data_IF_386957040221
#
_entry.id   IF_386957040221
#
_cell.length_a   1.000
_cell.length_b   1.000
_cell.length_c   1.000
_cell.angle_alpha   90.00
_cell.angle_beta   90.00
_cell.angle_gamma   90.00
#
_symmetry.space_group_name_H-M   'P 1'
#
loop_
_entity.id
_entity.type
_entity.pdbx_description
1 polymer ?
#
# COMPACT_ATOMS: atom_id res chain seq x y z
N UNK A 1 -66.11 -21.43 37.87
CA UNK A 1 -65.60 -20.08 37.76
C UNK A 1 -64.99 -19.76 36.74
N UNK A 2 -64.73 -18.69 35.98
CA UNK A 2 -64.37 -18.02 34.76
C UNK A 2 -63.62 -19.00 33.71
N UNK A 3 -64.97 -18.57 32.41
CA UNK A 3 -64.72 -17.97 31.27
C UNK A 3 -63.68 -18.14 30.17
N UNK A 4 -63.98 -18.32 29.06
CA UNK A 4 -64.48 -18.20 27.99
C UNK A 4 -64.38 -18.50 26.53
N UNK A 5 -65.69 -19.00 25.61
CA UNK A 5 -65.40 -19.08 24.38
C UNK A 5 -65.40 -18.31 23.20
N UNK A 6 -64.43 -18.68 22.45
CA UNK A 6 -65.39 -17.84 21.22
C UNK A 6 -65.32 -19.31 19.95
N UNK A 7 -66.42 -19.06 19.47
CA UNK A 7 -66.54 -20.23 18.21
C UNK A 7 -66.12 -19.43 16.58
N UNK A 8 -65.41 -20.38 15.51
CA UNK A 8 -66.14 -20.98 14.89
C UNK A 8 -67.01 -20.63 13.90
N UNK A 9 -65.99 -20.47 12.58
CA UNK A 9 -67.04 -19.98 11.34
C UNK A 9 -65.76 -20.32 10.37
N UNK A 10 -66.26 -21.19 9.34
CA UNK A 10 -66.07 -21.82 8.24
C UNK A 10 -65.99 -19.97 6.84
N UNK A 11 -64.79 -20.10 6.00
CA UNK A 11 -64.83 -18.98 4.93
C UNK A 11 -63.71 -20.01 4.52
N UNK A 12 -64.65 -20.16 3.11
CA UNK A 12 -63.80 -20.86 1.85
C UNK A 12 -62.81 -19.81 0.96
N UNK A 13 -61.79 -20.73 0.30
CA UNK A 13 -60.17 -20.41 -0.04
C UNK A 13 -60.94 -19.87 -1.62
N UNK A 14 -60.60 -18.84 -1.78
CA UNK A 14 -60.66 -18.01 -3.55
C UNK A 14 -59.03 -17.78 -3.74
N UNK A 15 -59.15 -18.57 -4.60
CA UNK A 15 -57.02 -18.61 -4.89
C UNK A 15 -57.30 -17.04 -5.41
N UNK A 16 -56.44 -15.93 -5.43
CA UNK A 16 -56.16 -14.97 -6.26
C UNK A 16 -54.69 -14.92 -6.58
N UNK A 17 -54.15 -15.21 -7.72
CA UNK A 17 -52.85 -15.44 -8.21
C UNK A 17 -52.45 -14.17 -8.12
N UNK A 18 -51.55 -14.45 -7.42
CA UNK A 18 -50.09 -13.22 -7.25
C UNK A 18 -49.19 -13.49 -8.60
N UNK A 19 -48.77 -12.78 -9.54
CA UNK A 19 -48.01 -12.25 -10.17
C UNK A 19 -46.83 -12.33 -9.65
N UNK A 20 -45.46 -13.06 -9.04
CA UNK A 20 -44.33 -12.63 -9.19
C UNK A 20 -43.86 -11.63 -10.30
N UNK A 21 -43.53 -10.37 -10.15
CA UNK A 21 -42.21 -9.41 -10.57
C UNK A 21 -41.52 -9.48 -10.19
N UNK A 22 -40.56 -10.83 -10.83
CA UNK A 22 -39.13 -10.76 -11.09
C UNK A 22 -38.51 -9.82 -11.84
N UNK A 23 -37.67 -8.72 -11.09
CA UNK A 23 -36.86 -7.94 -11.12
C UNK A 23 -35.65 -8.25 -11.49
N UNK A 24 -35.29 -9.33 -12.17
CA UNK A 24 -33.53 -9.63 -12.07
C UNK A 24 -32.70 -8.34 -13.01
N UNK A 25 -32.80 -7.22 -12.47
CA UNK A 25 -32.21 -6.28 -12.63
C UNK A 25 -30.57 -6.65 -12.04
N UNK A 26 -29.68 -6.22 -12.49
CA UNK A 26 -28.70 -6.48 -12.23
C UNK A 26 -28.10 -5.24 -11.36
N UNK A 27 -27.67 -5.94 -10.24
CA UNK A 27 -27.02 -4.73 -9.13
C UNK A 27 -26.52 -3.34 -9.12
N UNK A 28 -26.67 -1.87 -9.72
CA UNK A 28 -25.89 -1.20 -10.08
C UNK A 28 -25.09 -1.31 -9.67
N UNK A 29 -23.68 -1.22 -10.25
CA UNK A 29 -22.52 -0.98 -9.81
C UNK A 29 -22.11 -0.14 -8.82
N UNK A 30 -21.53 -0.81 -7.71
CA UNK A 30 -21.36 0.29 -6.03
C UNK A 30 -20.96 1.46 -6.77
N UNK A 31 -21.42 2.37 -6.16
CA UNK A 31 -21.24 3.85 -6.48
C UNK A 31 -19.55 4.33 -6.38
N UNK A 32 -18.90 4.47 -6.91
CA UNK A 32 -17.13 4.99 -6.72
C UNK A 32 -16.88 5.27 -5.73
N UNK A 33 -15.87 4.77 -4.95
CA UNK A 33 -15.53 4.73 -3.55
C UNK A 33 -14.67 6.25 -3.57
N UNK A 34 -15.22 7.05 -1.91
CA UNK A 34 -14.34 8.21 -1.90
C UNK A 34 -13.61 8.64 -2.58
N UNK A 35 -13.23 9.70 -3.18
CA UNK A 35 -11.79 10.02 -4.05
C UNK A 35 -11.24 10.37 -2.67
N UNK A 36 -10.43 9.74 -2.20
CA UNK A 36 -9.73 10.10 -0.54
C UNK A 36 -8.18 9.46 -0.87
N UNK A 37 -7.13 10.29 -0.52
CA UNK A 37 -5.54 10.04 0.08
C UNK A 37 -5.39 9.90 1.23
N UNK A 38 -4.88 8.71 2.04
CA UNK A 38 -4.46 8.67 3.10
C UNK A 38 -2.71 8.75 3.11
N UNK A 39 -2.47 8.93 4.44
CA UNK A 39 -1.44 9.65 4.60
C UNK A 39 -0.68 9.12 6.55
N UNK A 40 -0.60 8.11 6.29
CA UNK A 40 0.46 8.01 7.38
C UNK A 40 1.41 8.69 8.13
N UNK A 41 1.34 9.49 9.34
CA UNK A 41 2.62 10.49 9.73
C UNK A 41 2.94 9.75 11.15
N UNK A 42 4.32 9.46 10.65
CA UNK A 42 4.73 8.55 11.89
C UNK A 42 5.25 9.00 13.22
N UNK A 43 5.71 10.18 13.48
CA UNK A 43 5.81 11.27 14.78
C UNK A 43 4.69 11.26 15.71
N UNK A 44 3.57 11.62 14.64
CA UNK A 44 2.60 12.19 15.24
C UNK A 44 0.80 11.19 15.86
N UNK A 45 1.51 9.48 15.45
CA UNK A 45 0.73 8.44 15.75
C UNK A 45 -0.88 8.98 14.70
N UNK A 46 -0.82 9.37 13.84
CA UNK A 46 -1.88 9.69 12.33
C UNK A 46 -1.89 9.51 11.35
N UNK A 47 -2.88 8.92 11.02
CA UNK A 47 -3.33 8.89 9.30
C UNK A 47 -4.35 9.95 8.78
N UNK A 48 -3.73 11.22 8.16
CA UNK A 48 -3.96 12.34 7.40
C UNK A 48 -4.89 11.50 6.16
N UNK A 49 -5.76 12.33 6.18
CA UNK A 49 -7.00 11.89 5.27
C UNK A 49 -7.21 13.23 4.07
N UNK A 50 -6.91 13.47 2.68
CA UNK A 50 -7.27 14.55 1.93
C UNK A 50 -8.42 13.86 0.95
N UNK A 51 -9.30 14.78 1.08
CA UNK A 51 -10.32 14.81 0.03
C UNK A 51 -9.72 14.82 -1.61
N UNK A 52 -10.69 14.68 -2.61
CA UNK A 52 -9.61 14.79 -4.11
C UNK A 52 -10.69 15.98 -4.89
N UNK A 53 -10.18 16.89 -5.78
CA UNK A 53 -11.15 18.09 -6.55
C UNK A 53 -10.93 16.71 -7.55
N UNK A 54 -11.73 17.18 -8.54
CA UNK A 54 -12.17 16.69 -10.07
C UNK A 54 -11.16 16.34 -10.94
N UNK A 55 -9.98 17.18 -10.71
CA UNK A 55 -9.06 17.56 -11.33
C UNK A 55 -7.13 16.74 -10.70
N UNK A 56 -7.85 16.38 -9.74
CA UNK A 56 -7.02 15.07 -8.69
C UNK A 56 -5.98 16.43 -7.69
N UNK A 57 -6.40 17.48 -7.29
CA UNK A 57 -5.65 18.04 -6.31
C UNK A 57 -6.34 17.94 -5.37
N UNK A 58 -5.62 17.71 -4.30
CA UNK A 58 -5.74 17.72 -2.62
C UNK A 58 -6.58 18.57 -1.97
N UNK A 59 -7.78 18.42 -1.66
CA UNK A 59 -8.84 19.37 -0.32
C UNK A 59 -7.77 19.74 0.59
N UNK A 60 -8.56 20.70 1.14
CA UNK A 60 -7.36 21.33 2.20
C UNK A 60 -8.68 22.13 3.26
N UNK A 61 -8.27 21.51 4.68
CA UNK A 61 -7.16 21.37 5.29
C UNK A 61 -7.62 19.16 4.94
N UNK A 62 -6.26 18.98 4.87
CA UNK A 62 -6.64 17.37 5.85
C UNK A 62 -7.31 17.18 7.20
N UNK A 63 -7.53 15.93 7.45
CA UNK A 63 -8.45 15.40 8.33
C UNK A 63 -7.70 14.31 8.93
N UNK A 64 -6.79 14.97 10.27
CA UNK A 64 -5.94 14.10 11.11
C UNK A 64 -6.52 13.54 11.87
N UNK A 65 -6.00 11.66 11.91
CA UNK A 65 -6.59 10.75 12.73
C UNK A 65 -5.94 10.05 13.50
N UNK A 66 -5.93 9.85 14.58
CA UNK A 66 -4.86 9.00 15.58
C UNK A 66 -5.24 7.39 15.17
N UNK A 67 -3.94 6.56 15.08
CA UNK A 67 -4.11 5.24 14.46
C UNK A 67 -4.77 4.23 15.54
N UNK A 68 -4.16 4.82 16.98
CA UNK A 68 -5.06 3.60 18.02
C UNK A 68 -4.35 4.31 19.09
N UNK A 69 -4.03 3.68 20.21
CA UNK A 69 -3.56 4.39 21.68
C UNK A 69 -2.17 4.45 21.77
N UNK A 70 -1.37 4.99 22.42
CA UNK A 70 -0.06 5.20 22.19
C UNK A 70 0.91 5.25 21.47
N UNK A 71 1.92 5.21 21.19
CA UNK A 71 3.00 5.50 20.61
C UNK A 71 3.58 4.63 19.32
N UNK A 72 1.67 4.65 18.50
CA UNK A 72 1.65 3.64 17.56
C UNK A 72 2.70 3.43 16.21
N UNK A 73 3.46 5.33 15.95
CA UNK A 73 4.10 5.39 14.84
C UNK A 73 3.63 4.44 13.67
N UNK A 74 2.91 4.60 13.09
CA UNK A 74 2.18 4.64 12.12
C UNK A 74 3.12 4.44 10.86
N UNK A 75 3.89 3.61 10.30
CA UNK A 75 4.97 3.50 9.18
C UNK A 75 4.28 3.28 7.80
N UNK A 76 3.43 2.15 7.61
CA UNK A 76 3.14 1.38 6.01
C UNK A 76 1.24 1.42 6.18
N UNK A 77 0.85 1.50 4.93
CA UNK A 77 -0.87 1.25 4.49
C UNK A 77 -0.77 0.42 3.06
N UNK A 78 -1.83 -0.11 3.82
CA UNK A 78 -2.37 -0.97 2.33
C UNK A 78 -3.80 -0.51 2.17
N UNK A 79 -4.42 0.08 1.33
CA UNK A 79 -6.13 -0.94 1.04
C UNK A 79 -6.72 -1.47 0.40
N UNK A 80 -7.80 -2.09 0.59
CA UNK A 80 -8.05 -3.17 -0.05
C UNK A 80 -8.85 -3.21 -1.44
N UNK A 81 -8.54 -3.96 -2.37
CA UNK A 81 -8.85 -3.74 -3.50
C UNK A 81 -10.37 -3.62 -3.85
N UNK A 82 -11.64 -3.80 -2.89
CA UNK A 82 -12.80 -3.47 -2.54
C UNK A 82 -13.18 -1.79 -2.28
N UNK A 83 -12.10 -1.32 -2.08
CA UNK A 83 -12.24 0.12 -1.06
C UNK A 83 -12.51 0.17 -0.17
N UNK A 84 -12.91 -0.85 1.12
CA UNK A 84 -13.74 -0.76 2.35
C UNK A 84 -12.76 -0.46 3.03
N UNK A 85 -11.53 -0.97 3.53
CA UNK A 85 -10.64 -0.78 4.28
C UNK A 85 -9.11 -0.33 4.13
N UNK A 86 -8.26 -0.24 5.09
CA UNK A 86 -7.59 0.51 5.06
C UNK A 86 -6.81 -0.49 5.81
N UNK A 87 -5.54 -0.80 6.05
CA UNK A 87 -4.58 -1.74 6.91
C UNK A 87 -3.21 -0.75 6.86
N UNK A 88 -2.89 -0.63 8.44
CA UNK A 88 -2.42 0.14 8.74
C UNK A 88 -1.03 -0.48 9.91
N UNK A 89 0.05 -0.86 9.67
CA UNK A 89 1.14 -0.73 10.18
C UNK A 89 1.52 -0.40 11.11
N UNK A 90 2.10 -0.72 12.27
CA UNK A 90 2.06 0.25 13.33
C UNK A 90 3.76 0.15 13.85
N UNK A 91 5.18 0.36 13.47
CA UNK A 91 6.05 0.06 14.11
C UNK A 91 6.12 0.07 15.79
N UNK A 92 5.42 1.23 16.56
CA UNK A 92 6.17 1.28 17.62
C UNK A 92 5.13 0.04 18.80
N UNK A 93 3.66 0.23 18.37
CA UNK A 93 2.88 -0.85 18.90
C UNK A 93 2.78 -2.18 18.70
N UNK A 94 3.69 -2.48 17.45
CA UNK A 94 3.75 -3.76 16.72
C UNK A 94 2.64 -5.03 16.41
N UNK A 95 1.80 -4.00 15.70
CA UNK A 95 0.74 -4.37 15.28
C UNK A 95 0.04 -3.87 13.95
N UNK A 96 -1.32 -4.37 13.11
CA UNK A 96 -1.96 -3.86 12.54
C UNK A 96 -3.30 -3.15 12.98
N UNK A 97 -3.42 -1.87 12.51
CA UNK A 97 -4.46 -1.53 12.51
C UNK A 97 -5.52 -1.27 11.59
N UNK A 98 -6.47 -2.38 11.46
CA UNK A 98 -7.64 -1.63 10.24
C UNK A 98 -8.67 -0.72 10.82
N UNK A 99 -9.30 -0.42 9.26
CA UNK A 99 -9.62 0.91 9.50
C UNK A 99 -10.81 1.08 8.17
N UNK A 100 -12.12 1.24 8.86
CA UNK A 100 -12.98 1.41 7.79
C UNK A 100 -13.36 2.04 6.79
N UNK A 101 -13.58 2.13 5.75
CA UNK A 101 -13.43 3.49 4.90
C UNK A 101 -14.96 3.59 4.56
N UNK A 102 -15.89 4.28 4.86
CA UNK A 102 -16.63 5.32 4.89
C UNK A 102 -16.88 5.66 3.51
N UNK A 103 -18.16 5.52 3.17
CA UNK A 103 -18.64 6.08 2.00
C UNK A 103 -18.44 7.07 1.52
N UNK A 104 -17.59 8.28 2.46
CA UNK A 104 -17.49 9.24 2.19
C UNK A 104 -15.63 9.64 2.39
N UNK A 105 -15.01 8.50 2.20
CA UNK A 105 -13.82 8.76 2.69
C UNK A 105 -13.59 8.46 4.30
N UNK A 106 -14.30 8.97 5.03
CA UNK A 106 -14.16 8.98 6.76
C UNK A 106 -13.28 7.66 6.88
N UNK A 107 -12.05 7.32 8.29
CA UNK A 107 -12.03 6.48 8.32
C UNK A 107 -12.66 6.14 9.94
N UNK A 108 -12.63 4.90 9.76
CA UNK A 108 -13.08 4.41 11.54
C UNK A 108 -12.48 3.25 11.90
N UNK A 109 -11.59 3.45 13.00
CA UNK A 109 -10.40 2.67 13.79
C UNK A 109 -11.08 1.13 14.14
N UNK A 110 -10.72 0.52 13.67
CA UNK A 110 -11.09 -1.21 14.66
C UNK A 110 -10.13 -1.52 15.81
N UNK A 111 -10.30 -2.86 16.21
CA UNK A 111 -9.55 -3.31 17.61
C UNK A 111 -8.13 -4.02 16.42
N UNK A 112 -6.85 -3.69 17.06
CA UNK A 112 -5.92 -3.85 16.06
C UNK A 112 -5.19 -5.29 16.22
N UNK A 113 -4.76 -6.02 15.36
CA UNK A 113 -4.39 -7.37 15.49
C UNK A 113 -2.55 -7.14 15.75
N UNK A 114 -2.20 -8.22 16.90
CA UNK A 114 -0.98 -8.26 17.06
C UNK A 114 -0.31 -9.70 17.04
N UNK A 115 0.56 -9.77 16.53
CA UNK A 115 1.33 -10.63 16.24
C UNK A 115 1.55 -11.73 17.44
N UNK A 116 2.07 -12.70 17.36
CA UNK A 116 1.94 -13.73 18.47
C UNK A 116 3.35 -13.35 19.05
N UNK A 117 3.47 -13.24 20.41
CA UNK A 117 4.82 -13.33 21.32
C UNK A 117 5.62 -14.34 21.28
N UNK A 118 6.89 -14.49 20.87
CA UNK A 118 7.89 -13.58 21.62
C UNK A 118 8.24 -12.65 20.67
N UNK A 119 8.05 -12.70 19.01
CA UNK A 119 8.86 -12.67 18.22
C UNK A 119 9.18 -11.02 17.75
N UNK A 120 9.96 -10.22 17.75
CA UNK A 120 9.95 -8.44 17.24
C UNK A 120 9.28 -8.39 16.20
N UNK A 121 7.92 -8.17 15.94
CA UNK A 121 7.21 -7.68 15.14
C UNK A 121 7.10 -6.06 14.99
N UNK A 122 7.55 -5.84 14.04
CA UNK A 122 8.00 -4.29 13.80
C UNK A 122 7.62 -3.59 12.36
N UNK A 123 6.77 -3.60 12.29
CA UNK A 123 5.66 -3.27 10.45
C UNK A 123 6.64 -2.15 9.95
N UNK A 124 7.24 -2.60 8.99
CA UNK A 124 7.68 -1.22 8.24
C UNK A 124 7.39 -1.05 6.84
N UNK A 125 6.78 -2.27 6.16
CA UNK A 125 5.87 -2.49 4.81
C UNK A 125 4.88 -3.07 4.92
N UNK A 126 3.73 -3.17 4.27
CA UNK A 126 2.91 -3.85 4.10
C UNK A 126 2.18 -4.42 2.73
N UNK A 127 1.63 -5.31 2.55
CA UNK A 127 0.87 -5.71 1.48
C UNK A 127 -0.15 -6.39 1.76
N UNK A 128 -1.40 -6.19 0.66
CA UNK A 128 -2.76 -7.80 0.58
C UNK A 128 -2.35 -8.29 -0.62
N UNK A 129 -2.79 -9.89 -0.16
CA UNK A 129 -3.07 -10.23 -1.34
C UNK A 129 -4.28 -9.76 -2.47
N UNK A 130 -3.77 -10.14 -3.92
CA UNK A 130 -4.76 -9.54 -4.51
C UNK A 130 -6.08 -10.18 -4.44
N UNK A 131 -6.59 -11.02 -3.84
CA UNK A 131 -7.79 -11.75 -3.62
C UNK A 131 -8.37 -11.42 -1.91
N UNK A 132 -7.55 -9.89 -1.48
CA UNK A 132 -7.88 -9.81 -0.19
C UNK A 132 -7.98 -10.32 0.96
N UNK A 133 -7.35 -12.20 0.72
CA UNK A 133 -7.76 -12.43 1.85
C UNK A 133 -6.78 -12.72 2.99
N UNK A 134 -5.12 -12.15 2.31
CA UNK A 134 -4.12 -12.05 3.17
C UNK A 134 -3.40 -11.03 3.44
N UNK A 135 -2.85 -10.80 4.31
CA UNK A 135 -1.63 -9.72 4.63
C UNK A 135 -0.77 -9.64 5.43
N UNK A 136 0.13 -9.39 4.53
CA UNK A 136 1.80 -9.25 4.77
C UNK A 136 2.05 -8.20 5.85
N UNK A 137 3.19 -8.40 6.22
CA UNK A 137 4.25 -7.32 6.78
C UNK A 137 5.66 -7.64 7.02
N UNK A 138 5.99 -6.73 6.82
CA UNK A 138 7.38 -6.52 6.83
C UNK A 138 8.24 -5.83 7.72
N UNK A 139 9.00 -7.02 8.40
CA UNK A 139 9.09 -6.65 10.18
C UNK A 139 10.74 -5.97 10.19
N UNK A 140 11.17 -4.95 10.03
CA UNK A 140 11.92 -4.15 10.22
C UNK A 140 13.00 -4.20 11.66
N UNK A 141 14.43 -5.29 11.23
CA UNK A 141 15.28 -5.30 12.22
C UNK A 141 16.51 -4.42 11.81
N UNK A 142 16.43 -3.49 12.99
CA UNK A 142 18.02 -2.72 13.06
C UNK A 142 19.59 -2.91 12.44
N UNK A 143 19.96 -3.68 11.11
CA UNK A 143 20.88 -4.65 11.14
C UNK A 143 20.84 -5.86 11.19
N UNK A 144 19.61 -6.75 11.99
CA UNK A 144 19.39 -7.68 12.19
C UNK A 144 18.45 -8.55 11.05
N UNK A 145 18.28 -9.80 11.76
CA UNK A 145 18.02 -10.79 10.98
C UNK A 145 16.30 -10.34 10.75
N UNK A 146 15.64 -10.15 9.32
CA UNK A 146 14.13 -9.83 9.21
C UNK A 146 13.53 -10.66 9.61
N UNK A 147 12.35 -10.33 9.39
CA UNK A 147 10.91 -11.41 9.67
C UNK A 147 9.89 -10.75 8.57
N UNK A 148 8.58 -11.39 7.89
CA UNK A 148 7.50 -11.57 7.75
C UNK A 148 6.55 -11.38 8.50
N UNK A 149 5.26 -11.16 8.66
CA UNK A 149 3.88 -11.53 9.37
C UNK A 149 3.13 -12.15 8.44
N UNK A 150 2.63 -12.69 8.38
CA UNK A 150 1.48 -13.07 7.51
C UNK A 150 0.27 -13.33 8.90
N UNK A 151 -1.17 -12.37 8.34
CA UNK A 151 -2.09 -12.48 8.83
C UNK A 151 -3.50 -13.24 7.51
N UNK A 152 -4.22 -14.25 8.11
CA UNK A 152 -5.35 -13.76 7.19
C UNK A 152 -6.18 -12.63 7.59
N UNK A 153 -7.21 -12.87 6.51
CA UNK A 153 -8.16 -11.10 6.22
C UNK A 153 -9.58 -12.41 6.51
N UNK A 154 -10.67 -12.19 7.25
CA UNK A 154 -11.64 -12.54 7.48
C UNK A 154 -12.67 -11.79 6.46
N UNK A 155 -13.81 -12.74 6.26
CA UNK A 155 -15.25 -12.20 5.31
C UNK A 155 -15.39 -10.34 5.67
N UNK A 156 -14.96 -10.50 7.28
CA UNK A 156 -15.96 -9.02 7.79
C UNK A 156 -14.51 -8.00 7.57
N UNK A 157 -13.30 -8.65 6.85
CA UNK A 157 -12.13 -7.60 6.42
C UNK A 157 -10.98 -7.37 7.84
N UNK A 158 -11.39 -7.99 8.71
CA UNK A 158 -10.23 -8.24 10.12
C UNK A 158 -8.87 -9.15 9.59
N UNK A 159 -7.89 -8.85 9.90
CA UNK A 159 -6.96 -9.54 10.51
C UNK A 159 -6.65 -10.40 11.55
N UNK A 160 -6.58 -12.02 11.64
CA UNK A 160 -6.62 -12.40 12.55
C UNK A 160 -5.23 -14.16 12.35
N UNK A 161 -4.91 -14.84 12.99
CA UNK A 161 -3.71 -16.17 12.70
C UNK A 161 -2.91 -15.70 11.87
N UNK A 162 -2.30 -14.94 13.20
CA UNK A 162 -0.65 -14.50 12.51
C UNK A 162 0.62 -15.64 12.63
N UNK A 163 1.11 -15.85 11.66
CA UNK A 163 2.53 -16.91 11.66
C UNK A 163 4.04 -15.42 11.34
N UNK A 164 5.11 -15.50 11.90
CA UNK A 164 5.62 -15.54 11.88
C UNK A 164 6.97 -16.16 11.32
N UNK A 165 7.42 -15.38 9.42
CA UNK A 165 8.31 -16.56 9.15
C UNK A 165 9.78 -15.09 9.06
N UNK A 166 10.51 -15.91 8.37
CA UNK A 166 12.13 -15.12 8.51
C UNK A 166 11.89 -15.01 6.93
N UNK A 167 12.23 -13.64 6.85
CA UNK A 167 12.38 -13.00 5.39
C UNK A 167 14.16 -13.48 5.10
N UNK A 168 14.81 -14.47 5.72
CA UNK A 168 15.83 -14.71 5.33
C UNK A 168 16.75 -13.73 4.50
N UNK A 169 16.88 -12.50 4.87
CA UNK A 169 17.61 -11.14 5.10
C UNK A 169 17.62 -10.30 5.94
N UNK A 170 18.28 -9.30 5.96
CA UNK A 170 18.81 -8.85 6.77
C UNK A 170 17.96 -6.45 6.96
N UNK A 171 17.52 -6.00 7.94
CA UNK A 171 16.51 -4.83 7.52
C UNK A 171 15.71 -5.01 7.01
N UNK A 172 14.94 -5.85 7.07
CA UNK A 172 13.75 -6.16 6.07
C UNK A 172 12.67 -4.25 5.98
N UNK A 173 13.29 -4.33 5.22
CA UNK A 173 12.02 -2.77 5.09
C UNK A 173 10.57 -2.53 4.45
N UNK A 174 10.49 -3.31 3.32
CA UNK A 174 9.13 -3.90 2.12
C UNK A 174 8.95 -4.60 1.71
N UNK A 175 7.84 -5.12 1.26
CA UNK A 175 7.73 -6.29 0.32
C UNK A 175 6.60 -5.87 -0.22
N UNK A 176 6.15 -6.79 -1.93
CA UNK A 176 5.17 -6.39 -2.62
C UNK A 176 4.61 -7.78 -3.13
N UNK A 177 3.57 -8.08 -3.37
CA UNK A 177 2.87 -9.01 -3.84
C UNK A 177 2.57 -8.84 -5.33
N UNK A 178 2.74 -10.13 -5.76
CA UNK A 178 2.83 -10.94 -7.22
C UNK A 178 1.11 -10.33 -7.12
N UNK A 179 0.85 -9.53 -8.75
CA UNK A 179 -0.64 -9.56 -9.23
C UNK A 179 -1.11 -10.64 -9.12
N UNK A 180 -0.32 -11.56 -9.81
CA UNK A 180 -1.15 -13.17 -10.24
C UNK A 180 -1.08 -13.75 -8.22
N UNK A 181 -0.56 -13.16 -7.61
CA UNK A 181 -0.58 -13.82 -5.63
C UNK A 181 -0.09 -14.80 -5.52
N UNK A 182 0.97 -15.15 -6.52
CA UNK A 182 1.91 -16.61 -6.44
C UNK A 182 3.10 -16.19 -5.88
N UNK A 183 3.83 -14.76 -5.61
CA UNK A 183 5.11 -14.27 -5.13
C UNK A 183 5.08 -13.25 -4.13
N UNK A 184 5.85 -13.62 -3.36
CA UNK A 184 6.43 -12.25 -2.28
C UNK A 184 7.67 -12.14 -2.28
N UNK A 185 8.21 -10.56 -2.37
CA UNK A 185 9.09 -10.18 -2.32
C UNK A 185 9.53 -9.08 -1.04
N UNK A 186 10.31 -9.64 -0.38
CA UNK A 186 11.31 -8.71 0.40
C UNK A 186 12.09 -7.67 -0.05
N UNK A 187 12.63 -6.43 -0.15
CA UNK A 187 13.65 -5.81 0.35
C UNK A 187 14.52 -5.64 2.00
N UNK A 188 15.62 -6.11 1.22
CA UNK A 188 16.26 -6.10 3.07
C UNK A 188 17.93 -5.52 2.73
N UNK A 189 17.34 -4.06 3.08
CA UNK A 189 18.10 -3.01 3.40
C UNK A 189 19.52 -3.16 3.85
N UNK A 190 19.87 -3.95 5.08
CA UNK A 190 21.25 -4.26 5.48
C UNK A 190 21.99 -5.32 4.67
N UNK A 191 21.60 -6.19 4.28
CA UNK A 191 21.98 -7.14 3.14
C UNK A 191 21.81 -6.62 1.76
N UNK A 192 21.75 -5.83 1.12
CA UNK A 192 21.65 -5.43 -0.17
C UNK A 192 21.34 -5.96 -1.20
N UNK A 193 20.32 -6.78 -0.67
CA UNK A 193 19.31 -8.20 -1.35
C UNK A 193 17.82 -7.70 -1.38
N UNK A 194 17.13 -8.53 -2.14
CA UNK A 194 15.77 -9.09 -1.70
C UNK A 194 15.84 -10.38 -1.45
N UNK A 195 14.90 -10.93 -1.12
CA UNK A 195 14.38 -12.46 -0.65
C UNK A 195 13.01 -12.45 -1.46
N UNK A 196 12.94 -14.03 -1.85
CA UNK A 196 11.44 -14.09 -3.03
C UNK A 196 10.73 -15.46 -2.03
N UNK A 197 9.58 -15.58 -1.85
CA UNK A 197 8.74 -16.47 -1.54
C UNK A 197 7.69 -16.93 -2.75
N UNK A 198 7.55 -17.91 -2.53
CA UNK A 198 5.85 -18.99 -3.04
C UNK A 198 5.24 -18.35 -2.26
N UNK A 199 3.64 -18.23 -2.74
CA UNK A 199 2.68 -17.81 -1.83
C UNK A 199 1.79 -19.21 -2.11
N UNK A 200 0.87 -20.09 -1.46
CA UNK A 200 0.25 -21.24 -1.27
C UNK A 200 -1.67 -20.20 -1.36
N UNK A 201 -2.13 -21.28 -1.65
CA UNK A 201 -3.54 -21.06 -1.70
C UNK A 201 -4.37 -20.49 -0.64
N UNK A 202 -3.13 -20.79 0.92
CA UNK A 202 -3.52 -20.49 2.55
C UNK A 202 -2.91 -19.30 2.52
N UNK A 203 -2.38 -18.55 1.69
CA UNK A 203 -1.18 -17.47 2.08
C UNK A 203 0.07 -17.73 2.71
N UNK A 204 0.28 -18.64 2.99
CA UNK A 204 1.73 -19.61 3.57
C UNK A 204 2.68 -19.63 2.40
N UNK A 205 4.09 -18.77 3.15
CA UNK A 205 5.27 -18.35 2.20
C UNK A 205 5.90 -19.76 2.44
N UNK A 206 6.28 -19.82 1.12
CA UNK A 206 7.73 -20.79 1.18
C UNK A 206 8.67 -20.38 0.59
N UNK A 207 10.24 -19.95 1.36
CA UNK A 207 11.21 -19.18 0.75
C UNK A 207 11.78 -19.64 -0.47
N UNK A 208 12.23 -19.01 -1.59
CA UNK A 208 13.07 -20.07 -2.66
C UNK A 208 14.21 -19.40 -2.41
N UNK A 209 15.04 -17.79 -2.60
CA UNK A 209 15.72 -17.23 -2.97
C UNK A 209 16.74 -16.18 -2.39
N UNK A 210 17.64 -16.18 -2.31
CA UNK A 210 17.47 -13.79 -2.01
C UNK A 210 18.61 -13.79 -3.20
N UNK A 211 18.65 -12.40 -3.40
CA UNK A 211 19.45 -12.12 -5.00
C UNK A 211 19.76 -10.88 -4.42
N UNK A 212 21.43 -10.53 -4.53
CA UNK A 212 22.04 -9.29 -4.06
C UNK A 212 21.34 -8.12 -5.29
N UNK A 213 20.85 -7.23 -5.14
CA UNK A 213 21.07 -6.09 -5.85
C UNK A 213 21.50 -4.87 -5.77
N UNK A 214 21.55 -4.00 -4.68
CA UNK A 214 22.46 -3.23 -4.81
C UNK A 214 22.93 -2.90 -2.32
N UNK A 215 23.80 -2.12 -2.63
CA UNK A 215 23.89 -1.25 -0.98
C UNK A 215 22.29 -0.54 -0.98
N UNK A 216 21.79 -0.81 0.23
CA UNK A 216 20.35 0.01 0.70
C UNK A 216 19.03 -0.71 -0.16
N UNK A 217 19.11 -1.98 -0.50
CA UNK A 217 17.45 -2.31 -1.21
C UNK A 217 16.24 -1.83 -0.48
N UNK A 218 15.86 -1.05 -0.81
CA UNK A 218 14.65 -0.39 0.52
C UNK A 218 13.33 -0.64 0.14
N UNK A 219 13.09 -0.63 -1.25
CA UNK A 219 11.74 -0.45 -1.54
C UNK A 219 11.75 -1.90 -2.52
N UNK A 220 10.71 -2.31 -2.88
CA UNK A 220 10.39 -3.35 -4.27
C UNK A 220 8.78 -3.24 -5.07
N UNK A 221 8.99 -2.88 -6.21
CA UNK A 221 7.51 -3.21 -7.15
C UNK A 221 7.50 -4.66 -7.54
N UNK A 222 6.63 -5.40 -8.29
CA UNK A 222 6.27 -5.99 -9.24
C UNK A 222 5.40 -5.59 -10.28
N UNK A 223 6.05 -6.21 -11.52
CA UNK A 223 5.08 -5.43 -12.98
C UNK A 223 3.88 -6.06 -12.97
N UNK A 224 2.40 -5.42 -13.13
CA UNK A 224 1.33 -5.65 -13.50
C UNK A 224 1.48 -7.21 -14.25
N UNK A 225 1.80 -7.47 -14.77
CA UNK A 225 2.21 -8.87 -15.56
C UNK A 225 2.93 -9.79 -14.83
N UNK A 226 3.64 -9.76 -13.50
CA UNK A 226 4.49 -10.82 -12.48
C UNK A 226 5.49 -10.65 -13.32
N UNK A 227 5.82 -10.15 -14.54
CA UNK A 227 7.32 -11.00 -14.89
C UNK A 227 8.65 -10.07 -14.60
N UNK A 228 8.46 -9.38 -13.99
CA UNK A 228 9.46 -8.14 -13.08
C UNK A 228 9.57 -7.94 -11.98
N UNK A 229 10.83 -7.56 -11.50
CA UNK A 229 10.96 -6.85 -9.96
C UNK A 229 11.99 -5.32 -10.41
N UNK A 230 11.26 -4.55 -10.11
CA UNK A 230 12.02 -3.33 -9.70
C UNK A 230 12.30 -3.05 -8.33
N UNK A 231 13.80 -3.11 -8.40
CA UNK A 231 14.50 -1.99 -6.39
C UNK A 231 15.08 -1.60 -6.28
N UNK A 232 14.64 -0.29 -5.45
CA UNK A 232 15.29 0.77 -5.41
C UNK A 232 16.12 0.87 -4.37
N UNK A 233 17.92 0.97 -4.85
CA UNK A 233 18.98 0.81 -3.52
C UNK A 233 19.30 2.10 -3.50
N UNK A 234 18.77 2.61 -2.22
CA UNK A 234 18.68 3.87 -1.41
C UNK A 234 20.31 4.18 -1.40
N UNK A 235 20.95 3.22 -1.06
CA UNK A 235 22.17 3.66 -0.46
C UNK A 235 23.25 4.01 -2.15
N UNK A 236 22.84 3.28 -2.39
CA UNK A 236 23.88 3.16 -3.95
C UNK A 236 23.38 4.13 -5.39
N UNK A 237 22.09 4.76 -4.95
CA UNK A 237 21.52 5.54 -5.92
C UNK A 237 21.50 4.99 -7.27
N UNK A 238 20.94 3.63 -7.28
CA UNK A 238 20.81 3.07 -8.23
C UNK A 238 19.09 2.23 -8.50
N UNK A 239 18.69 1.82 -9.44
CA UNK A 239 17.58 0.98 -9.77
C UNK A 239 17.76 -0.40 -10.13
N UNK A 240 17.36 -1.56 -9.41
CA UNK A 240 18.07 -2.99 -10.06
C UNK A 240 16.64 -3.37 -10.84
N UNK A 241 17.04 -4.29 -11.86
CA UNK A 241 15.72 -4.59 -12.60
C UNK A 241 16.35 -5.79 -12.83
N UNK A 242 15.36 -7.22 -12.31
CA UNK A 242 14.78 -8.15 -12.36
C UNK A 242 13.97 -9.08 -13.15
N UNK A 243 14.53 -9.85 -13.58
CA UNK A 243 13.11 -10.74 -14.40
C UNK A 243 12.72 -11.73 -13.24
N UNK A 244 11.58 -11.77 -13.06
CA UNK A 244 10.45 -13.10 -12.14
C UNK A 244 10.50 -14.13 -12.90
N UNK A 245 11.43 -15.17 -12.89
CA UNK A 245 10.97 -16.30 -13.69
C UNK A 245 10.06 -17.17 -13.13
N UNK A 246 9.82 -18.50 -13.61
CA UNK A 246 9.28 -19.82 -12.78
C UNK A 246 10.08 -19.83 -11.78
N UNK A 247 8.49 -20.39 -10.93
CA UNK A 247 8.33 -20.74 -9.21
C UNK A 247 9.20 -19.86 -8.67
N UNK A 248 9.16 -18.20 -9.27
CA UNK A 248 9.05 -17.05 -7.91
C UNK A 248 11.06 -16.79 -7.73
N UNK A 249 11.47 -17.36 -8.74
CA UNK A 249 13.19 -17.37 -9.13
C UNK A 249 13.75 -16.21 -9.57
N UNK A 250 13.84 -14.60 -8.88
CA UNK A 250 14.17 -13.66 -9.72
C UNK A 250 16.01 -14.14 -10.34
N UNK A 251 16.07 -13.53 -11.56
CA UNK A 251 17.77 -13.08 -12.01
C UNK A 251 17.59 -11.54 -12.50
N UNK A 252 18.68 -11.04 -11.81
CA UNK A 252 19.09 -9.77 -11.80
C UNK A 252 19.45 -9.64 -13.47
N UNK A 253 18.72 -8.71 -14.09
CA UNK A 253 19.36 -7.91 -15.13
C UNK A 253 19.75 -7.42 -15.64
N UNK A 254 19.57 -6.49 -15.01
CA UNK A 254 20.86 -4.87 -14.72
C UNK A 254 20.66 -4.03 -13.86
N UNK A 255 21.56 -3.29 -13.20
CA UNK A 255 21.26 -1.80 -12.26
C UNK A 255 21.99 -1.00 -12.98
N UNK A 256 20.50 0.35 -13.06
CA UNK A 256 21.27 1.35 -13.68
C UNK A 256 20.94 2.76 -12.55
N UNK A 257 21.73 3.55 -12.84
CA UNK A 257 22.30 4.86 -12.14
C UNK A 257 20.83 5.81 -12.02
N UNK A 258 20.44 6.28 -10.69
CA UNK A 258 19.28 6.78 -10.56
C UNK A 258 19.41 8.15 -10.55
N UNK A 259 19.23 8.98 -11.26
CA UNK A 259 19.58 10.55 -11.53
C UNK A 259 19.01 11.60 -10.44
N UNK A 260 18.61 11.22 -9.43
CA UNK A 260 18.33 11.46 -8.00
C UNK A 260 18.86 10.91 -6.49
N UNK A 261 19.31 11.61 -5.88
CA UNK A 261 19.89 10.64 -4.56
C UNK A 261 18.72 10.11 -3.67
N UNK A 262 18.91 9.23 -2.73
CA UNK A 262 18.57 8.42 -2.11
C UNK A 262 17.28 7.59 -2.77
N UNK A 263 16.70 7.06 -3.56
CA UNK A 263 15.29 6.32 -4.39
C UNK A 263 14.93 5.50 -3.21
N UNK A 264 13.12 5.91 -2.66
CA UNK A 264 13.15 5.23 -1.77
C UNK A 264 11.78 4.43 -2.22
N UNK A 265 10.73 4.87 -2.41
CA UNK A 265 8.95 4.51 -2.50
C UNK A 265 9.02 4.55 -4.14
N UNK A 266 8.22 3.42 -4.77
CA UNK A 266 8.28 3.02 -6.27
C UNK A 266 7.26 2.79 -6.68
N UNK A 267 6.30 3.32 -7.50
CA UNK A 267 5.07 2.72 -8.34
C UNK A 267 5.20 2.31 -9.64
N UNK A 268 4.41 1.75 -10.00
CA UNK A 268 4.18 1.65 -11.61
C UNK A 268 2.14 1.87 -12.24
N UNK A 269 3.12 2.37 -13.19
CA UNK A 269 2.18 2.40 -14.10
C UNK A 269 0.94 1.04 -14.37
N UNK A 270 -0.40 1.19 -14.72
CA UNK A 270 -1.25 0.12 -14.97
C UNK A 270 -0.52 -0.88 -15.73
N UNK A 271 -0.07 -0.63 -16.89
CA UNK A 271 0.48 -1.09 -18.32
C UNK A 271 1.77 -1.51 -17.85
N UNK A 272 2.55 -1.11 -16.45
CA UNK A 272 3.75 -1.45 -16.46
C UNK A 272 4.92 -1.15 -17.18
N UNK A 273 4.83 0.01 -17.91
CA UNK A 273 6.01 0.79 -18.60
C UNK A 273 6.49 2.12 -18.38
N UNK A 274 6.17 2.40 -17.35
CA UNK A 274 6.43 3.56 -16.32
C UNK A 274 6.63 3.21 -14.95
N UNK A 275 7.80 3.73 -14.34
CA UNK A 275 8.29 3.56 -12.87
C UNK A 275 8.60 4.93 -12.61
N UNK A 276 7.58 5.38 -11.55
CA UNK A 276 7.54 6.90 -10.86
C UNK A 276 8.76 6.36 -9.66
N UNK A 277 9.84 6.96 -9.05
CA UNK A 277 10.56 6.86 -7.85
C UNK A 277 10.39 8.00 -7.05
N UNK A 278 10.00 7.99 -5.31
CA UNK A 278 10.27 9.08 -4.59
C UNK A 278 11.92 9.17 -3.99
N UNK A 279 12.54 10.16 -3.78
CA UNK A 279 14.00 10.55 -3.99
C UNK A 279 14.11 10.99 -2.80
N UNK A 280 14.48 10.81 -1.59
CA UNK A 280 14.57 11.14 -0.13
C UNK A 280 15.51 12.31 0.40
N UNK A 281 16.95 12.02 -0.43
CA UNK A 281 17.79 13.41 -0.15
C UNK A 281 18.04 13.71 1.31
N UNK A 282 17.90 12.19 2.13
CA UNK A 282 18.22 12.71 3.68
C UNK A 282 17.56 13.10 4.75
N UNK A 283 16.16 13.27 3.68
CA UNK A 283 14.82 13.94 4.51
C UNK A 283 15.16 15.63 4.78
N UNK A 284 16.48 16.21 4.80
CA UNK A 284 16.61 17.38 4.75
C UNK A 284 16.47 18.23 3.46
N UNK A 285 16.73 17.44 2.41
CA UNK A 285 17.23 18.19 1.12
C UNK A 285 16.05 18.31 0.29
N UNK A 286 16.13 18.86 -0.86
CA UNK A 286 14.93 18.97 -1.82
C UNK A 286 14.46 17.52 -2.54
N UNK A 287 13.28 17.28 -1.91
CA UNK A 287 12.58 15.79 -2.68
C UNK A 287 12.52 15.85 -3.96
N UNK A 288 12.83 14.78 -4.88
CA UNK A 288 12.60 14.93 -6.58
C UNK A 288 11.60 13.73 -6.41
N UNK A 289 11.16 13.29 -7.87
CA UNK A 289 10.56 12.52 -8.44
C UNK A 289 11.52 12.02 -9.57
N UNK A 290 11.87 10.90 -9.89
CA UNK A 290 12.48 10.74 -10.82
C UNK A 290 11.34 9.27 -11.86
N UNK A 291 11.69 9.91 -13.42
CA UNK A 291 10.69 8.81 -13.83
C UNK A 291 11.67 7.53 -14.46
N UNK A 292 11.31 6.73 -15.03
CA UNK A 292 11.71 5.56 -15.55
C UNK A 292 10.60 5.05 -16.92
N UNK A 293 11.34 5.04 -18.05
CA UNK A 293 10.72 3.84 -19.02
C UNK A 293 11.00 2.26 -18.65
N UNK A 294 10.00 1.69 -18.66
CA UNK A 294 9.96 -0.04 -18.34
C UNK A 294 9.63 -0.66 -19.61
N UNK A 295 10.37 -1.52 -19.99
CA UNK A 295 10.30 -2.66 -21.00
C UNK A 295 10.38 -3.87 -20.60
N UNK A 296 9.90 -4.69 -21.50
CA UNK A 296 10.29 -6.21 -21.16
C UNK A 296 11.57 -6.92 -21.13
N UNK A 297 12.55 -6.18 -21.31
CA UNK A 297 14.38 -6.58 -21.80
C UNK A 297 14.97 -5.18 -20.48
N UNK A 298 14.62 -4.25 -20.29
CA UNK A 298 14.90 -3.32 -18.94
C UNK A 298 14.49 -1.89 -18.66
N UNK A 299 14.98 -1.17 -17.98
CA UNK A 299 15.07 0.26 -18.00
C UNK A 299 15.90 0.95 -18.23
N UNK A 300 15.44 1.88 -18.02
CA UNK A 300 15.93 3.66 -18.32
C UNK A 300 15.57 4.79 -18.21
N UNK A 301 15.98 5.89 -17.72
CA UNK A 301 15.87 6.99 -17.18
C UNK A 301 14.57 7.76 -18.50
N UNK A 302 13.95 8.47 -17.71
CA UNK A 302 12.70 9.09 -18.56
C UNK A 302 12.74 10.58 -18.10
N UNK A 303 13.48 11.53 -18.88
CA UNK A 303 13.33 12.78 -18.46
C UNK A 303 14.49 13.48 -17.53
N UNK A 304 13.66 14.55 -17.15
CA UNK A 304 14.70 15.29 -15.71
C UNK A 304 13.72 14.74 -14.25
N UNK A 305 14.50 14.97 -13.16
CA UNK A 305 14.13 14.91 -11.90
C UNK A 305 13.28 16.16 -11.54
N UNK A 306 11.76 15.99 -11.18
CA UNK A 306 10.90 16.95 -10.68
C UNK A 306 10.89 16.98 -9.16
N UNK A 307 10.90 18.24 -8.92
CA UNK A 307 11.33 18.76 -7.52
C UNK A 307 9.64 18.15 -7.15
N UNK A 308 9.60 17.86 -5.51
CA UNK A 308 8.08 18.17 -4.80
C UNK A 308 7.97 19.43 -4.44
N UNK A 309 8.96 20.18 -4.09
CA UNK A 309 8.40 21.27 -3.31
C UNK A 309 8.61 20.99 -1.58
N UNK A 310 9.04 19.86 -1.32
CA UNK A 310 8.95 19.65 -0.09
C UNK A 310 10.10 18.70 -0.06
N UNK A 311 10.84 18.55 1.36
CA UNK A 311 11.75 18.02 1.79
C UNK A 311 11.54 16.14 2.30
N UNK A 312 12.27 15.44 1.67
CA UNK A 312 12.15 13.93 1.84
C UNK A 312 11.15 13.49 1.28
N UNK A 313 11.56 13.35 0.10
CA UNK A 313 10.43 12.37 -0.59
C UNK A 313 9.97 11.10 -0.60
N UNK A 314 9.53 10.50 0.08
CA UNK A 314 9.53 9.17 0.79
C UNK A 314 8.39 8.32 -0.12
N UNK A 315 7.18 8.03 0.27
CA UNK A 315 6.07 7.69 -0.06
C UNK A 315 5.58 8.12 -1.58
N UNK A 316 4.97 7.72 -2.19
CA UNK A 316 4.44 7.76 -3.92
C UNK A 316 3.42 6.26 -4.02
N UNK A 317 2.18 7.15 -4.38
CA UNK A 317 1.00 6.53 -5.22
C UNK A 317 0.52 7.25 -6.55
N UNK A 318 -0.12 6.72 -7.34
CA UNK A 318 -0.43 7.02 -8.56
C UNK A 318 -1.42 6.48 -8.53
N UNK A 319 -2.65 7.53 -9.21
CA UNK A 319 -4.11 7.28 -9.33
C UNK A 319 -4.35 6.13 -10.51
N UNK A 320 -5.99 5.55 -10.12
CA UNK A 320 -6.29 4.50 -10.61
C UNK A 320 -6.07 4.88 -11.95
N UNK A 321 -6.88 6.07 -12.28
CA UNK A 321 -6.96 6.51 -13.87
C UNK A 321 -5.90 6.61 -14.51
N UNK A 322 -4.36 7.11 -13.89
CA UNK A 322 -3.27 7.30 -14.33
C UNK A 322 -2.97 8.78 -14.84
N UNK A 323 -4.15 9.56 -13.78
CA UNK A 323 -3.76 10.90 -14.04
C UNK A 323 -3.11 11.95 -13.31
N UNK A 324 -2.69 11.18 -12.35
CA UNK A 324 -2.15 12.44 -10.69
C UNK A 324 -1.34 10.92 -10.34
N UNK A 325 -0.16 11.41 -9.87
CA UNK A 325 0.87 11.36 -9.44
C UNK A 325 0.73 12.13 -7.35
N UNK A 326 1.42 11.36 -6.41
CA UNK A 326 0.94 12.09 -5.33
C UNK A 326 2.22 11.34 -4.52
N UNK A 327 2.87 12.51 -3.78
CA UNK A 327 4.28 12.55 -3.32
C UNK A 327 4.04 12.78 -1.69
N UNK A 328 4.23 12.25 -0.78
CA UNK A 328 4.44 12.39 0.78
C UNK A 328 6.42 12.56 0.79
N UNK A 329 5.87 13.65 1.42
CA UNK A 329 7.65 14.87 1.66
C UNK A 329 7.42 14.62 3.57
N UNK A 330 8.51 13.88 4.08
CA UNK A 330 9.16 13.44 5.41
C UNK A 330 9.12 14.94 6.41
N UNK A 331 9.23 16.08 5.67
CA UNK A 331 9.73 17.33 6.53
C UNK A 331 10.38 17.62 7.65
N UNK A 332 11.91 16.86 7.77
CA UNK A 332 12.70 16.79 9.52
C UNK A 332 12.53 17.99 9.90
N UNK A 333 11.56 18.17 11.22
CA UNK A 333 11.13 19.61 12.06
C UNK A 333 9.94 20.41 11.86
N UNK A 334 9.27 19.73 10.79
CA UNK A 334 7.65 20.19 10.71
C UNK A 334 6.59 19.15 10.59
N UNK A 335 5.60 19.92 10.21
CA UNK A 335 4.46 18.70 9.17
C UNK A 335 5.16 18.58 8.09
N UNK A 336 4.27 16.79 8.05
CA UNK A 336 4.27 16.67 6.59
C UNK A 336 3.74 16.80 5.31
N UNK A 337 3.70 16.87 4.42
CA UNK A 337 3.01 17.53 3.39
C UNK A 337 3.12 16.71 2.23
N UNK A 338 1.42 16.39 1.24
CA UNK A 338 1.65 15.63 0.50
C UNK A 338 1.66 16.65 -1.29
N UNK A 339 2.75 16.50 -2.02
CA UNK A 339 2.68 17.38 -3.51
C UNK A 339 2.23 16.49 -4.32
N UNK A 340 1.15 16.87 -4.96
CA UNK A 340 0.52 15.81 -6.04
C UNK A 340 0.84 16.58 -7.30
N UNK A 341 0.72 15.65 -8.71
CA UNK A 341 0.93 16.15 -9.89
C UNK A 341 -0.14 15.69 -10.93
N UNK A 342 -0.22 16.33 -11.91
CA UNK A 342 -1.17 16.14 -12.95
C UNK A 342 0.42 15.49 -13.57
N UNK A 343 -0.39 13.99 -14.50
CA UNK A 343 0.53 13.43 -15.44
C UNK A 343 -0.33 13.61 -16.48
N UNK A 344 0.94 13.55 -17.86
CA UNK A 344 0.57 13.67 -18.93
C UNK A 344 0.45 12.23 -19.45
N UNK A 345 -0.99 12.57 -20.95
CA UNK A 345 -1.13 10.87 -21.97
C UNK A 345 0.34 9.75 -21.77
N UNK A 346 1.23 10.70 -22.03
CA UNK A 346 2.60 9.90 -22.04
C UNK A 346 3.56 9.07 -21.04
N UNK A 347 3.02 9.32 -19.56
CA UNK A 347 3.62 9.72 -18.51
C UNK A 347 4.52 10.50 -17.91
N UNK A 348 4.91 11.72 -18.73
CA UNK A 348 5.38 12.59 -18.14
C UNK A 348 5.11 13.83 -16.56
N UNK A 349 5.65 13.32 -15.89
CA UNK A 349 4.98 14.40 -14.55
C UNK A 349 5.00 15.94 -14.40
N UNK A 350 3.74 16.38 -14.69
CA UNK A 350 3.67 17.32 -14.69
C UNK A 350 3.95 18.38 -13.99
N UNK A 351 3.67 19.91 -13.96
CA UNK A 351 4.10 20.68 -12.83
C UNK A 351 3.88 20.59 -11.04
N UNK A 352 4.36 20.21 -10.31
CA UNK A 352 3.90 20.45 -9.12
C UNK A 352 2.75 21.44 -8.87
N UNK A 353 1.33 20.65 -7.80
CA UNK A 353 0.65 21.79 -7.24
C UNK A 353 1.82 21.90 -6.26
N UNK A 354 0.96 23.05 -5.46
CA UNK A 354 1.90 23.45 -4.00
C UNK A 354 1.26 21.87 -2.51
N UNK A 355 2.69 22.07 -2.25
CA UNK A 355 2.50 20.90 -1.13
C UNK A 355 1.02 21.17 -0.02
N UNK A 356 0.71 20.39 0.24
CA UNK A 356 -0.58 20.34 0.96
C UNK A 356 0.17 19.95 2.48
N UNK A 357 0.06 20.32 3.73
CA UNK A 357 0.51 19.64 4.91
C UNK A 357 -0.53 18.82 5.49
N UNK A 358 0.22 17.23 6.14
CA UNK A 358 -1.14 16.68 6.67
C UNK A 358 -1.44 16.70 7.87
N UNK A 359 -1.21 17.92 8.64
CA UNK A 359 -1.10 17.78 9.88
C UNK A 359 -1.00 17.16 10.87
N UNK A 360 0.50 16.46 10.87
CA UNK A 360 0.97 15.42 11.58
C UNK A 360 2.79 15.31 10.94
N UNK A 361 3.41 15.03 11.46
CA UNK A 361 4.87 14.90 11.47
C UNK A 361 5.26 13.60 10.93
N UNK A 362 5.98 13.90 9.77
CA UNK A 362 7.37 12.89 9.64
C UNK A 362 6.42 11.68 8.93
N UNK A 363 5.60 11.89 7.43
CA UNK A 363 4.86 10.58 6.59
C UNK A 363 6.11 10.18 6.00
N UNK A 364 5.87 8.32 6.48
CA UNK A 364 6.87 7.54 6.12
C UNK A 364 6.30 6.86 5.07
N UNK A 365 7.33 5.80 4.37
CA UNK A 365 7.50 4.62 3.36
C UNK A 365 6.53 4.52 2.30
N UNK A 366 5.19 4.01 2.98
CA UNK A 366 3.59 3.50 1.61
C UNK A 366 2.79 4.52 2.46
N UNK A 367 3.01 5.80 3.04
CA UNK A 367 1.88 6.13 3.56
C UNK A 367 0.59 6.19 2.68
N UNK A 368 0.89 6.61 1.46
CA UNK A 368 0.14 7.19 0.16
C UNK A 368 -0.87 6.29 -0.11
N UNK A 369 -1.92 6.32 0.24
CA UNK A 369 -3.09 5.54 -0.60
C UNK A 369 -3.87 5.95 -1.30
N UNK A 370 -4.44 5.28 -2.45
CA UNK A 370 -5.35 5.90 -3.26
C UNK A 370 -7.06 5.35 -3.24
N UNK A 371 -7.97 6.08 -4.03
CA UNK A 371 -8.81 5.19 -4.56
C UNK A 371 -8.56 4.38 -5.42
N UNK A 372 -9.20 3.16 -5.47
CA UNK A 372 -9.61 2.42 -6.35
C UNK A 372 -11.22 2.46 -7.11
N UNK A 373 -11.68 2.40 -8.33
CA UNK A 373 -12.72 3.12 -8.71
C UNK A 373 -13.51 1.77 -8.62
#
# INVERSE_FOLDING_TARGET
MVKRVIAGGLAAVVAVGLAACSSDEPAAPAAPGPRAVYVTNWASDTVAEFGLDEDGALKTPAISLPVGKGDTHPQASVRSRDGKWLYVGNWGTRDVTPFRIEVDGRLTAFPSAHGPAPEPVTPSGIALSPDGKNLYTANFSNGGDGTVSHYRVSADGLPHGVATIPAHGRGTTALAVSPDGRTLVTANSASGDISTFTIAGDGSLTWVTTVATGKGAFFAAITPDSSHVLVTNSLADSISFLHLGANSRPTLVSTVPNPAHEPRGIVLTAQGDRAYIANFANGTGPGHITTFTVTATGISPAGPAVATGGNGAEGIALSHDGRSLYNANFNTNGDGSVTSYPLAADGSVGTPRPPVLTGGRQPDLTSITLPES
#
